data_IF_381954645678
#
_entry.id   IF_381954645678
#
_cell.length_a   1.000
_cell.length_b   1.000
_cell.length_c   1.000
_cell.angle_alpha   90.00
_cell.angle_beta   90.00
_cell.angle_gamma   90.00
#
_symmetry.space_group_name_H-M   'P 1'
#
loop_
_entity.id
_entity.type
_entity.pdbx_description
1 polymer ?
#
# COMPACT_ATOMS: atom_id res chain seq x y z
N UNK A 1 -24.47 11.84 30.44
CA UNK A 1 -24.87 11.88 28.93
C UNK A 1 -24.18 12.50 27.80
N UNK A 2 -23.37 13.27 28.52
CA UNK A 2 -22.60 14.52 27.95
C UNK A 2 -21.22 14.35 27.52
N UNK A 3 -20.40 13.48 28.28
CA UNK A 3 -19.16 13.18 28.37
C UNK A 3 -19.24 11.59 27.27
N UNK A 4 -19.65 10.60 27.49
CA UNK A 4 -20.68 9.68 26.00
C UNK A 4 -20.72 10.36 24.88
N UNK A 5 -21.18 11.01 24.33
CA UNK A 5 -21.28 11.54 23.30
C UNK A 5 -20.28 12.55 22.94
N UNK A 6 -19.39 12.73 23.62
CA UNK A 6 -17.74 13.89 23.54
C UNK A 6 -16.74 12.40 22.74
N UNK A 7 -16.89 11.51 23.70
CA UNK A 7 -15.88 10.62 23.33
C UNK A 7 -16.04 9.65 21.78
N UNK A 8 -17.58 9.51 21.39
CA UNK A 8 -18.02 8.96 20.35
C UNK A 8 -17.24 9.90 19.13
N UNK A 9 -17.25 11.10 19.52
CA UNK A 9 -16.73 11.99 18.67
C UNK A 9 -15.48 11.97 18.17
N UNK A 10 -14.56 11.51 19.29
CA UNK A 10 -13.42 11.11 18.57
C UNK A 10 -12.82 10.52 18.59
N UNK A 11 -13.87 9.13 18.08
CA UNK A 11 -13.32 7.94 17.22
C UNK A 11 -13.21 7.75 15.54
N UNK A 12 -13.93 9.37 15.36
CA UNK A 12 -14.64 9.40 13.82
C UNK A 12 -13.00 10.36 13.16
N UNK A 13 -12.12 10.45 13.71
CA UNK A 13 -10.84 10.94 13.02
C UNK A 13 -9.92 9.88 13.09
N UNK A 14 -10.19 8.58 13.09
CA UNK A 14 -8.87 7.71 12.70
C UNK A 14 -8.93 7.24 11.42
N UNK A 15 -9.80 7.75 10.39
CA UNK A 15 -9.79 7.08 9.15
C UNK A 15 -8.75 7.77 8.02
N UNK A 16 -7.57 7.76 8.22
CA UNK A 16 -6.20 8.30 7.25
C UNK A 16 -5.57 7.00 6.93
N UNK A 17 -5.27 7.11 5.59
CA UNK A 17 -4.04 6.51 4.66
C UNK A 17 -4.25 4.93 4.62
N UNK A 18 -5.21 4.67 4.82
CA UNK A 18 -4.75 2.76 4.81
C UNK A 18 -4.44 2.37 2.95
N UNK A 19 -3.82 1.69 2.88
CA UNK A 19 -3.20 1.33 1.93
C UNK A 19 -4.26 0.64 1.06
N UNK A 20 -4.31 1.18 -0.18
CA UNK A 20 -5.26 0.75 -1.26
C UNK A 20 -4.62 -0.48 -2.43
N UNK A 21 -5.42 -1.24 -2.38
CA UNK A 21 -5.01 -2.58 -3.03
C UNK A 21 -5.92 -2.62 -4.52
N UNK A 22 -5.19 -3.10 -5.24
CA UNK A 22 -5.93 -3.81 -6.69
C UNK A 22 -5.69 -5.23 -6.68
N UNK A 23 -6.94 -6.16 -7.20
CA UNK A 23 -6.03 -7.25 -6.93
C UNK A 23 -6.58 -8.12 -8.44
N UNK A 24 -6.04 -8.92 -9.38
CA UNK A 24 -6.17 -10.07 -10.16
C UNK A 24 -5.44 -11.20 -10.32
N UNK A 25 -6.39 -12.37 -10.98
CA UNK A 25 -5.74 -13.17 -10.82
C UNK A 25 -6.15 -14.30 -11.97
N UNK A 26 -5.65 -15.36 -12.68
CA UNK A 26 -6.17 -16.24 -13.32
C UNK A 26 -6.99 -17.52 -12.92
N UNK A 27 -8.55 -17.01 -13.36
CA UNK A 27 -9.49 -17.83 -12.73
C UNK A 27 -9.47 -19.39 -12.92
N UNK A 28 -8.39 -19.67 -14.13
CA UNK A 28 -8.69 -21.06 -14.02
C UNK A 28 -7.58 -21.88 -13.43
N UNK A 29 -6.74 -21.16 -12.37
CA UNK A 29 -6.04 -22.09 -11.27
C UNK A 29 -6.49 -22.20 -10.33
N UNK A 30 -6.06 -23.43 -9.89
CA UNK A 30 -6.49 -23.89 -8.43
C UNK A 30 -5.59 -23.70 -7.54
N UNK A 31 -5.42 -22.82 -6.29
CA UNK A 31 -5.05 -22.47 -5.54
C UNK A 31 -4.93 -23.32 -4.35
N UNK A 32 -5.94 -24.54 -4.68
CA UNK A 32 -5.62 -25.49 -3.30
C UNK A 32 -4.46 -26.46 -3.47
N UNK A 33 -3.85 -26.65 -2.52
CA UNK A 33 -1.92 -27.92 -2.62
C UNK A 33 -1.20 -26.87 -3.23
N UNK A 34 -1.03 -25.49 -3.28
CA UNK A 34 0.15 -24.20 -3.35
C UNK A 34 0.48 -24.39 -2.00
N UNK A 35 1.67 -24.77 -1.36
CA UNK A 35 2.27 -24.79 -0.09
C UNK A 35 3.67 -24.49 -0.10
N UNK A 36 4.21 -24.33 -1.13
CA UNK A 36 5.82 -24.17 -0.86
C UNK A 36 5.96 -22.73 -1.88
N UNK A 37 6.71 -21.95 -1.34
CA UNK A 37 7.26 -20.95 -2.33
C UNK A 37 9.09 -20.06 -2.15
N UNK A 38 9.04 -19.52 -2.67
CA UNK A 38 10.36 -18.92 -3.16
C UNK A 38 10.52 -17.42 -3.78
N UNK A 39 11.43 -16.61 -3.32
CA UNK A 39 11.20 -15.36 -3.93
C UNK A 39 12.17 -15.34 -5.45
N UNK A 40 11.75 -14.73 -6.43
CA UNK A 40 11.69 -14.72 -7.67
C UNK A 40 13.45 -14.47 -7.76
N UNK A 41 13.90 -15.86 -8.38
CA UNK A 41 15.30 -15.55 -8.85
C UNK A 41 16.24 -14.18 -9.34
N UNK A 42 15.56 -13.84 -10.49
CA UNK A 42 15.68 -12.37 -10.84
C UNK A 42 15.18 -10.78 -10.16
N UNK A 43 14.57 -11.08 -9.14
CA UNK A 43 14.47 -10.20 -8.27
C UNK A 43 14.91 -9.01 -8.43
N UNK A 44 13.74 -7.81 -9.30
CA UNK A 44 14.46 -6.43 -8.99
C UNK A 44 13.49 -5.21 -8.76
N UNK A 45 13.81 -5.48 -7.12
CA UNK A 45 12.53 -4.46 -6.20
C UNK A 45 12.26 -3.35 -6.45
N UNK A 46 13.77 -2.76 -7.04
CA UNK A 46 13.55 -0.82 -7.48
C UNK A 46 13.59 0.16 -5.79
N UNK A 47 13.94 -0.73 -4.89
CA UNK A 47 14.16 -0.41 -3.24
C UNK A 47 15.15 0.11 -3.00
N UNK A 48 15.33 0.92 -1.98
CA UNK A 48 17.17 0.63 -1.74
C UNK A 48 17.10 -0.74 -0.77
N UNK A 49 18.06 -1.06 -0.57
CA UNK A 49 18.38 -2.16 -0.22
C UNK A 49 18.14 -2.75 1.30
N UNK A 50 18.00 -1.48 2.28
CA UNK A 50 17.45 -1.33 3.50
C UNK A 50 16.33 -2.09 3.37
N UNK A 51 15.37 -0.84 2.44
CA UNK A 51 14.14 -1.50 2.30
C UNK A 51 13.50 -2.76 1.61
N UNK A 52 14.42 -3.38 0.54
CA UNK A 52 14.58 -4.37 0.02
C UNK A 52 14.81 -5.43 1.24
N UNK A 53 15.80 -5.19 2.25
CA UNK A 53 15.40 -6.37 3.40
C UNK A 53 14.38 -6.56 4.31
N UNK A 54 14.06 -4.96 4.67
CA UNK A 54 13.10 -5.11 5.51
C UNK A 54 11.48 -6.02 4.61
N UNK A 55 11.36 -5.43 3.64
CA UNK A 55 9.94 -6.18 2.74
C UNK A 55 10.37 -7.52 2.64
N UNK A 56 11.44 -8.01 2.27
CA UNK A 56 12.21 -9.57 2.26
C UNK A 56 11.23 -10.22 3.50
N UNK A 57 11.94 -9.46 4.61
CA UNK A 57 11.76 -10.20 5.98
C UNK A 57 10.34 -10.39 6.35
N UNK A 58 9.47 -9.10 5.97
CA UNK A 58 8.05 -9.08 6.17
C UNK A 58 7.34 -10.29 5.46
N UNK A 59 7.62 -9.84 4.16
CA UNK A 59 7.34 -10.80 3.06
C UNK A 59 7.36 -12.34 3.91
N UNK A 60 8.37 -13.13 4.08
CA UNK A 60 9.02 -14.15 4.53
C UNK A 60 7.78 -14.43 5.53
N UNK A 61 8.00 -13.71 6.40
CA UNK A 61 6.62 -14.26 8.31
C UNK A 61 5.15 -13.74 7.86
N UNK A 62 4.92 -12.68 6.74
CA UNK A 62 3.12 -13.37 6.18
C UNK A 62 3.15 -14.55 4.81
N UNK A 63 3.86 -15.01 4.30
CA UNK A 63 4.03 -16.44 3.67
C UNK A 63 3.52 -17.14 5.08
N UNK A 64 4.92 -17.16 5.88
CA UNK A 64 4.49 -18.12 6.26
C UNK A 64 3.34 -18.41 7.72
N UNK A 65 2.83 -17.49 7.92
CA UNK A 65 1.38 -16.85 8.79
C UNK A 65 0.46 -17.50 7.91
N UNK A 66 0.43 -17.38 6.65
CA UNK A 66 -0.39 -17.83 5.50
C UNK A 66 -0.10 -19.49 5.64
N UNK A 67 0.26 -20.25 6.24
CA UNK A 67 0.94 -21.54 6.03
C UNK A 67 1.83 -22.01 4.67
N UNK A 68 2.39 -21.27 4.13
CA UNK A 68 3.42 -21.30 3.23
C UNK A 68 4.70 -21.65 3.58
N UNK A 69 5.53 -22.31 2.90
CA UNK A 69 7.16 -22.80 3.75
C UNK A 69 7.74 -22.54 2.36
N UNK A 70 8.98 -22.13 2.81
CA UNK A 70 10.01 -22.23 1.85
C UNK A 70 10.85 -23.66 1.17
N UNK A 71 11.07 -23.61 -0.20
CA UNK A 71 11.50 -24.68 -0.69
C UNK A 71 12.56 -24.40 -2.13
N UNK A 72 13.10 -25.37 -2.49
CA UNK A 72 14.04 -25.21 -3.56
C UNK A 72 13.36 -25.36 -5.04
N UNK A 73 12.71 -26.60 -4.67
CA UNK A 73 11.68 -26.65 -5.80
C UNK A 73 10.16 -26.52 -5.23
N UNK A 74 9.99 -24.77 -5.14
CA UNK A 74 8.39 -24.24 -5.00
C UNK A 74 7.89 -24.33 -5.87
N UNK A 75 6.00 -24.48 -5.48
CA UNK A 75 5.26 -24.38 -6.14
C UNK A 75 4.89 -23.22 -6.98
N UNK A 76 5.19 -21.93 -6.23
CA UNK A 76 5.33 -21.04 -6.64
C UNK A 76 6.44 -20.03 -6.20
N UNK A 77 6.51 -18.81 -7.14
CA UNK A 77 7.37 -17.41 -7.11
C UNK A 77 6.70 -16.68 -6.72
N UNK A 78 7.68 -15.77 -5.81
CA UNK A 78 6.48 -14.71 -5.29
C UNK A 78 7.91 -13.96 -5.74
N UNK A 79 7.53 -12.51 -7.05
CA UNK A 79 8.02 -11.38 -7.35
C UNK A 79 7.42 -10.23 -6.65
N UNK A 80 8.26 -8.95 -6.44
CA UNK A 80 8.00 -7.78 -6.51
C UNK A 80 8.54 -6.90 -7.09
N UNK A 81 8.12 -5.23 -7.13
CA UNK A 81 8.75 -4.54 -7.47
C UNK A 81 7.99 -2.93 -7.16
N UNK A 82 8.71 -2.24 -7.24
CA UNK A 82 7.81 -1.00 -6.21
C UNK A 82 8.80 0.54 -7.15
N UNK A 83 7.41 1.11 -7.41
CA UNK A 83 7.97 2.60 -7.55
C UNK A 83 7.47 3.91 -7.03
N UNK A 84 7.92 4.73 -6.70
CA UNK A 84 7.50 6.09 -6.13
C UNK A 84 7.76 7.13 -6.70
N UNK A 85 5.94 7.53 -6.52
CA UNK A 85 5.78 9.32 -7.17
C UNK A 85 5.20 10.48 -6.37
N UNK A 86 5.37 11.37 -6.74
CA UNK A 86 4.94 12.34 -5.89
C UNK A 86 4.01 12.82 -6.49
N UNK A 87 2.99 13.58 -5.39
CA UNK A 87 1.57 14.50 -5.87
C UNK A 87 1.69 15.59 -5.44
N UNK A 88 1.64 16.88 -5.70
CA UNK A 88 0.85 18.06 -5.12
C UNK A 88 0.26 18.01 -4.15
N UNK A 89 0.83 18.10 -2.70
CA UNK A 89 -0.48 18.32 -1.60
C UNK A 89 -1.74 18.84 -2.13
N UNK A 90 -2.74 18.42 -1.46
CA UNK A 90 -4.05 18.91 -1.89
C UNK A 90 -4.47 19.76 -0.58
N UNK A 91 -3.94 20.23 -0.09
CA UNK A 91 -4.09 21.36 1.21
C UNK A 91 -4.26 22.58 0.45
N UNK A 92 -5.40 22.60 0.13
CA UNK A 92 -5.48 24.53 -0.05
C UNK A 92 -6.30 25.07 0.61
N UNK A 93 -5.40 26.61 1.25
CA UNK A 93 -6.15 27.29 2.43
C UNK A 93 -6.78 28.37 1.20
N UNK A 94 -7.72 28.72 0.83
CA UNK A 94 -8.89 29.59 0.61
C UNK A 94 -9.06 30.48 1.29
N UNK A 95 -8.05 32.17 1.54
CA UNK A 95 -8.01 33.22 2.18
C UNK A 95 -9.32 34.10 1.39
N UNK A 96 -10.68 33.32 1.77
CA UNK A 96 -11.92 34.33 1.49
C UNK A 96 -12.00 35.71 2.47
N UNK A 97 -11.56 37.07 1.69
CA UNK A 97 -11.35 37.98 2.09
C UNK A 97 -12.70 38.47 2.10
N UNK A 98 -14.22 37.85 2.48
CA UNK A 98 -15.15 38.60 2.29
C UNK A 98 -15.52 40.03 2.99
N UNK A 99 -15.65 41.03 1.97
CA UNK A 99 -16.11 42.09 2.14
C UNK A 99 -17.51 42.47 2.02
N UNK A 100 -18.10 42.79 3.82
CA UNK A 100 -19.70 43.06 3.29
C UNK A 100 -20.01 44.20 2.69
N UNK A 101 -21.42 44.39 1.49
CA UNK A 101 -21.47 45.43 1.68
C UNK A 101 -21.98 45.07 0.07
N UNK A 102 -23.45 44.92 -0.15
CA UNK A 102 -24.12 44.93 -0.92
C UNK A 102 -23.86 44.75 -2.27
N UNK A 103 -24.60 43.72 -3.39
CA UNK A 103 -24.55 43.40 -4.99
C UNK A 103 -23.15 42.65 -5.00
N UNK A 104 -23.79 41.73 -5.38
CA UNK A 104 -22.62 40.27 -5.86
C UNK A 104 -21.47 41.07 -6.33
N UNK A 105 -20.05 40.27 -5.37
CA UNK A 105 -19.03 40.01 -5.24
C UNK A 105 -18.53 38.66 -6.00
N UNK A 106 -18.06 38.75 -7.48
CA UNK A 106 -17.53 37.92 -7.94
C UNK A 106 -15.87 37.54 -6.97
N UNK A 107 -15.84 36.79 -5.60
CA UNK A 107 -14.95 36.57 -5.43
C UNK A 107 -13.87 35.37 -5.89
N UNK A 108 -13.00 36.07 -6.39
CA UNK A 108 -11.75 35.08 -7.30
C UNK A 108 -11.39 34.41 -5.50
N UNK A 109 -11.40 33.15 -5.00
CA UNK A 109 -10.80 32.67 -3.66
C UNK A 109 -9.17 32.27 -4.79
N UNK A 110 -8.42 32.72 -4.76
CA UNK A 110 -7.03 32.35 -5.18
C UNK A 110 -6.54 31.69 -4.04
N UNK A 111 -6.51 30.01 -3.97
CA UNK A 111 -5.53 28.95 -2.52
C UNK A 111 -4.56 28.92 -3.11
N UNK A 112 -3.58 28.98 -2.15
CA UNK A 112 -1.99 28.90 -2.62
C UNK A 112 -1.98 27.35 -2.33
N UNK A 113 -1.29 26.51 -2.85
CA UNK A 113 -1.02 25.28 -1.61
C UNK A 113 -0.15 25.22 -1.22
N UNK A 114 -0.50 25.09 0.38
CA UNK A 114 0.13 25.30 1.37
C UNK A 114 0.18 23.52 2.15
N UNK A 115 1.38 22.73 1.54
CA UNK A 115 2.10 21.74 1.83
C UNK A 115 3.19 21.34 0.57
N UNK A 116 3.97 20.66 1.27
CA UNK A 116 4.56 20.06 0.27
C UNK A 116 4.32 18.48 -0.55
N UNK A 117 5.18 18.39 -1.52
CA UNK A 117 4.89 16.93 -2.52
C UNK A 117 4.46 15.78 -1.05
N UNK A 118 3.51 15.42 -1.54
CA UNK A 118 3.34 14.06 -0.66
C UNK A 118 4.18 13.21 -1.67
N UNK A 119 4.92 11.68 -0.78
CA UNK A 119 5.56 10.63 -1.64
C UNK A 119 4.19 9.42 -1.68
N UNK A 120 4.27 9.08 -2.78
CA UNK A 120 3.55 7.67 -2.67
C UNK A 120 4.50 6.13 -2.96
N UNK A 121 4.55 5.28 -2.42
CA UNK A 121 4.86 4.01 -2.80
C UNK A 121 3.47 3.31 -3.20
N UNK A 122 3.92 2.58 -4.83
CA UNK A 122 3.46 1.80 -5.63
C UNK A 122 4.18 0.72 -5.49
N UNK A 123 3.87 -0.57 -4.68
CA UNK A 123 4.21 -1.76 -5.12
C UNK A 123 3.19 -3.01 -5.38
N UNK A 124 4.07 -3.47 -6.68
CA UNK A 124 3.34 -4.57 -7.10
C UNK A 124 3.66 -6.17 -6.84
N UNK A 125 2.80 -6.97 -6.14
CA UNK A 125 3.57 -8.45 -5.79
C UNK A 125 2.69 -9.06 -7.24
N UNK A 126 3.79 -9.87 -7.62
CA UNK A 126 3.32 -11.33 -8.59
C UNK A 126 3.15 -12.69 -7.69
N UNK A 127 2.32 -13.19 -7.79
CA UNK A 127 2.68 -14.82 -7.54
C UNK A 127 2.64 -15.42 -9.25
N UNK A 128 3.72 -16.12 -8.98
CA UNK A 128 4.18 -16.99 -10.51
C UNK A 128 4.01 -18.47 -10.01
N UNK A 129 2.93 -18.79 -11.34
CA UNK A 129 3.18 -20.54 -11.28
C UNK A 129 4.93 -21.17 -11.43
N UNK A 130 5.65 -21.97 -10.59
CA UNK A 130 6.87 -21.98 -10.70
C UNK A 130 7.19 -23.46 -11.96
N UNK A 131 6.01 -23.72 -11.89
CA UNK A 131 6.51 -25.02 -13.33
C UNK A 131 6.17 -24.15 -14.52
N UNK A 132 5.12 -23.35 -15.18
CA UNK A 132 5.04 -22.80 -15.65
C UNK A 132 5.57 -21.81 -16.29
N UNK A 133 6.36 -20.98 -15.43
CA UNK A 133 6.74 -19.64 -15.31
C UNK A 133 5.61 -18.56 -15.84
N UNK A 134 4.24 -18.52 -15.13
CA UNK A 134 2.94 -18.24 -15.43
C UNK A 134 2.40 -17.35 -14.14
N UNK A 135 2.40 -15.73 -14.71
CA UNK A 135 1.46 -15.42 -13.86
C UNK A 135 0.09 -15.38 -12.93
N UNK A 136 -0.04 -15.75 -11.91
CA UNK A 136 -1.33 -16.58 -11.48
C UNK A 136 -2.16 -15.72 -10.38
N UNK A 137 -1.38 -14.78 -10.32
CA UNK A 137 -1.96 -13.73 -8.92
C UNK A 137 -0.76 -12.40 -9.24
N UNK A 138 -1.75 -10.98 -9.01
CA UNK A 138 -1.42 -10.55 -9.33
C UNK A 138 -2.20 -8.89 -8.20
N UNK A 139 -0.91 -8.05 -7.44
CA UNK A 139 -1.74 -6.83 -6.52
C UNK A 139 -0.66 -5.83 -6.85
N UNK A 140 -1.60 -4.79 -6.79
CA UNK A 140 -1.09 -3.49 -6.83
C UNK A 140 -0.96 -3.17 -5.69
N UNK A 141 -0.52 -2.27 -4.44
CA UNK A 141 -0.93 -1.52 -3.78
C UNK A 141 -0.38 0.03 -3.55
N UNK A 142 -0.76 0.93 -3.09
CA UNK A 142 -0.65 2.29 -3.14
C UNK A 142 -0.85 2.95 -1.70
N UNK A 143 0.24 3.41 -1.29
CA UNK A 143 -0.09 4.22 0.09
C UNK A 143 0.99 5.33 0.16
N UNK A 144 0.67 6.19 0.73
CA UNK A 144 1.72 7.69 1.43
C UNK A 144 2.69 6.65 1.93
N UNK A 145 4.09 7.45 1.29
CA UNK A 145 5.00 6.66 1.83
C UNK A 145 6.41 7.76 2.54
N UNK A 146 6.39 8.13 3.68
CA UNK A 146 7.48 8.68 3.88
C UNK A 146 8.78 8.25 4.19
N UNK A 147 9.83 8.76 3.19
CA UNK A 147 10.86 8.96 2.64
C UNK A 147 12.18 9.04 4.26
N UNK A 148 11.23 9.89 5.12
CA UNK A 148 12.43 10.98 6.41
C UNK A 148 11.57 10.10 7.36
N UNK A 149 10.87 9.13 7.29
CA UNK A 149 10.59 8.32 8.26
C UNK A 149 11.53 7.99 9.14
N UNK A 150 11.71 7.55 10.53
CA UNK A 150 12.57 6.35 11.49
C UNK A 150 12.29 4.90 10.60
N UNK A 151 13.83 3.83 11.02
CA UNK A 151 13.57 2.86 10.91
C UNK A 151 12.06 2.29 10.81
N UNK A 152 11.87 2.61 12.20
CA UNK A 152 10.25 1.61 12.55
C UNK A 152 9.51 2.08 11.98
N UNK A 153 9.71 3.29 11.98
CA UNK A 153 8.28 3.92 11.00
C UNK A 153 8.10 2.92 9.49
N UNK A 154 9.52 3.43 8.80
CA UNK A 154 9.09 2.82 8.01
C UNK A 154 8.91 1.15 7.59
N UNK A 155 9.64 0.32 8.52
CA UNK A 155 9.17 -1.06 8.62
C UNK A 155 7.51 -1.29 8.96
N UNK A 156 7.14 -0.04 10.16
CA UNK A 156 5.67 -0.40 10.05
C UNK A 156 4.61 -0.07 8.66
N UNK A 157 5.19 0.89 8.05
CA UNK A 157 4.57 1.14 6.22
C UNK A 157 4.97 0.49 5.79
N UNK A 158 5.74 -0.29 5.56
CA UNK A 158 6.05 -1.28 4.04
C UNK A 158 5.48 -3.01 5.02
N UNK A 159 5.43 -2.91 6.27
CA UNK A 159 4.30 -4.07 6.94
C UNK A 159 3.10 -3.71 6.48
N UNK A 160 2.54 -2.25 6.48
CA UNK A 160 0.63 -2.51 6.01
C UNK A 160 0.15 -2.59 4.71
N UNK A 161 1.81 -1.95 3.47
CA UNK A 161 1.41 -2.43 2.49
C UNK A 161 1.84 -3.79 1.56
N UNK A 162 2.41 -4.73 2.74
CA UNK A 162 2.33 -6.24 2.58
C UNK A 162 1.48 -6.84 2.85
N UNK A 163 0.79 -6.75 4.19
CA UNK A 163 -0.44 -6.76 4.88
C UNK A 163 -1.27 -6.51 3.91
N UNK A 164 -1.91 -5.31 3.23
CA UNK A 164 -2.49 -5.51 2.13
C UNK A 164 -2.48 -6.15 0.48
N UNK A 165 -1.45 -6.21 0.45
CA UNK A 165 -1.02 -6.58 -0.90
C UNK A 165 -1.20 -8.23 -0.52
N UNK A 166 -1.69 -9.18 0.82
CA UNK A 166 -1.74 -10.49 0.20
C UNK A 166 -2.55 -10.81 0.92
N UNK A 167 -3.51 -9.69 1.50
CA UNK A 167 -4.68 -9.98 1.91
C UNK A 167 -6.23 -11.12 0.75
N UNK A 168 -5.85 -10.55 -0.26
CA UNK A 168 -6.70 -11.45 -1.38
C UNK A 168 -5.96 -12.46 -1.19
N UNK A 169 -4.89 -13.40 -1.45
CA UNK A 169 -4.39 -14.25 -1.20
C UNK A 169 -4.38 -15.56 -0.26
N UNK A 170 -4.52 -16.57 -0.59
CA UNK A 170 -5.03 -17.04 -2.02
C UNK A 170 -6.88 -16.48 -2.18
N UNK A 171 -7.04 -16.30 -3.42
CA UNK A 171 -7.97 -15.63 -3.59
C UNK A 171 -9.33 -16.58 -3.02
N UNK A 172 -10.52 -16.61 -2.67
CA UNK A 172 -11.56 -17.23 -1.92
C UNK A 172 -12.66 -17.68 -3.53
N UNK A 173 -12.68 -18.51 -3.86
CA UNK A 173 -13.98 -19.15 -4.67
C UNK A 173 -15.07 -19.28 -4.02
#
# INVERSE_FOLDING_TARGET
MKIFKSLCLFLLIASCNAPQAVYDYDQKVQFVGIDTYQIYPNLVSRLSHLDEQRLLSILTSQMATKGFATAENPDIYVNFYASEYETPSRSNVGIGVGGGGGNVGVGVSGGFPIGGNETYLKLTLDIIDAKNDSLIWHAVVESSFNKNASPQDRETQLKAIVDKALKGYPPKK
#
